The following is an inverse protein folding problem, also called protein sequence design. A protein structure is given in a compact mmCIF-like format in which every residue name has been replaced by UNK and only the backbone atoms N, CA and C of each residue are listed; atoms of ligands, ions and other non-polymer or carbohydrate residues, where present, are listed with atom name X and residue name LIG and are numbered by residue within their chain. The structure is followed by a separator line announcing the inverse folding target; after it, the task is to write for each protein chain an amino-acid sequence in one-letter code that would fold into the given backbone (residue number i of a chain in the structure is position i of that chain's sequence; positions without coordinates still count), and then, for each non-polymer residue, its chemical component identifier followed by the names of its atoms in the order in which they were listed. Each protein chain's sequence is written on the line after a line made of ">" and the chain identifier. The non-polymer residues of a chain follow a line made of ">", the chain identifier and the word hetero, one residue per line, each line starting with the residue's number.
data_IF_953295971672
#
_entry.id   IF_953295971672
#
_cell.length_a   1.000
_cell.length_b   1.000
_cell.length_c   1.000
_cell.angle_alpha   90.00
_cell.angle_beta   90.00
_cell.angle_gamma   90.00
#
_symmetry.space_group_name_H-M   'P 1'
#
loop_
_entity.id
_entity.type
_entity.pdbx_description
1 polymer ?
#
# COMPACT_ATOMS: atom_id res chain seq x y z
N UNK A 1 -9.73 -20.84 45.00
CA UNK A 1 -10.25 -19.75 43.27
C UNK A 1 -9.32 -20.15 42.91
N UNK A 2 -9.61 -20.83 41.81
CA UNK A 2 -8.15 -20.65 40.76
C UNK A 2 -8.90 -19.92 39.05
N UNK A 3 -8.55 -18.57 38.90
CA UNK A 3 -8.98 -18.02 38.05
C UNK A 3 -7.67 -17.11 37.44
N UNK A 4 -6.81 -18.05 36.60
CA UNK A 4 -5.87 -16.96 35.97
C UNK A 4 -4.93 -18.12 34.99
N UNK A 5 -6.16 -18.91 33.98
CA UNK A 5 -5.53 -19.74 32.69
C UNK A 5 -6.49 -19.01 31.44
N UNK A 6 -6.34 -17.57 31.61
CA UNK A 6 -7.08 -16.76 30.52
C UNK A 6 -5.76 -16.10 29.44
N UNK A 7 -4.43 -16.07 29.80
CA UNK A 7 -3.74 -15.63 29.08
C UNK A 7 -3.44 -16.08 27.80
N UNK A 8 -2.92 -17.27 28.24
CA UNK A 8 -2.30 -18.32 27.03
C UNK A 8 -3.66 -18.84 25.97
N UNK A 9 -4.24 -17.94 25.33
CA UNK A 9 -4.69 -18.68 24.17
C UNK A 9 -3.52 -17.83 23.20
N UNK A 10 -3.37 -19.36 22.31
CA UNK A 10 -2.24 -19.48 21.61
C UNK A 10 -2.08 -18.20 20.59
N UNK A 11 -0.53 -17.78 21.05
CA UNK A 11 -0.31 -16.51 19.87
C UNK A 11 0.27 -16.86 18.39
N UNK A 12 0.19 -18.23 18.22
CA UNK A 12 0.92 -18.57 16.88
C UNK A 12 -0.43 -18.84 15.83
N UNK A 13 -1.47 -19.40 16.28
CA UNK A 13 -2.74 -20.00 15.11
C UNK A 13 -3.36 -18.73 14.72
N UNK A 14 -3.03 -17.70 14.92
CA UNK A 14 -3.94 -16.72 14.15
C UNK A 14 -2.55 -15.98 13.47
N UNK A 15 -1.32 -15.93 13.39
CA UNK A 15 -0.27 -15.43 13.07
C UNK A 15 -0.78 -14.65 11.81
N UNK A 16 -1.01 -16.03 10.79
CA UNK A 16 -1.72 -15.63 9.13
C UNK A 16 -2.80 -14.62 9.39
N UNK A 17 -4.07 -14.82 10.21
CA UNK A 17 -4.39 -13.51 9.42
C UNK A 17 -4.39 -12.51 10.88
N UNK A 18 -4.09 -12.45 11.20
CA UNK A 18 -3.35 -11.07 11.72
C UNK A 18 -2.28 -10.74 11.12
N UNK A 19 -1.24 -10.97 10.46
CA UNK A 19 -0.50 -10.83 9.76
C UNK A 19 -1.29 -10.19 8.15
N UNK A 20 -2.54 -10.83 8.03
CA UNK A 20 -2.81 -10.39 6.86
C UNK A 20 -3.97 -8.69 7.33
N UNK A 21 -4.73 -8.61 8.43
CA UNK A 21 -5.10 -7.72 8.90
C UNK A 21 -4.26 -6.65 9.18
N UNK A 22 -3.12 -6.87 9.42
CA UNK A 22 -1.81 -5.77 9.90
C UNK A 22 -1.43 -5.35 8.41
N UNK A 23 -1.39 -6.05 7.01
CA UNK A 23 -1.38 -5.80 5.90
C UNK A 23 -2.71 -4.52 5.54
N UNK A 24 -3.67 -5.48 5.20
CA UNK A 24 -4.56 -4.62 4.66
C UNK A 24 -4.85 -3.39 5.33
N UNK A 25 -4.76 -3.25 6.15
CA UNK A 25 -4.54 -1.57 7.37
C UNK A 25 -3.43 -0.82 6.46
N UNK A 26 -2.50 -1.39 6.67
CA UNK A 26 -1.23 -0.98 6.38
C UNK A 26 -1.52 -0.43 4.62
N UNK A 27 -2.47 -1.09 3.72
CA UNK A 27 -2.95 -0.85 2.34
C UNK A 27 -3.91 0.34 2.28
N UNK A 28 -5.17 -0.24 3.11
CA UNK A 28 -5.85 0.89 3.30
C UNK A 28 -5.18 2.52 3.78
N UNK A 29 -4.16 2.48 4.44
CA UNK A 29 -3.57 3.59 5.21
C UNK A 29 -2.91 4.44 4.19
N UNK A 30 -2.16 3.60 3.01
CA UNK A 30 -0.91 4.06 1.95
C UNK A 30 -2.24 4.46 0.88
N UNK A 31 -3.32 4.11 0.39
CA UNK A 31 -4.56 4.65 -0.24
C UNK A 31 -4.93 5.57 -0.03
N UNK A 32 -5.22 5.72 1.74
CA UNK A 32 -6.15 7.22 1.86
C UNK A 32 -4.50 8.04 1.93
N UNK A 33 -3.35 8.11 1.95
CA UNK A 33 -1.78 8.78 1.55
C UNK A 33 -2.31 9.68 0.60
N UNK A 34 -2.54 8.76 -0.59
CA UNK A 34 -2.68 8.95 -1.78
C UNK A 34 -3.91 9.85 -2.52
N UNK A 35 -5.03 9.29 -1.78
CA UNK A 35 -6.48 10.06 -1.87
C UNK A 35 -6.65 11.48 -1.27
N UNK A 36 -6.25 11.70 0.02
CA UNK A 36 -5.44 12.96 0.70
C UNK A 36 -5.05 13.66 0.08
N UNK A 37 -4.09 13.13 -1.01
CA UNK A 37 -2.86 14.01 -1.65
C UNK A 37 -3.84 14.61 -2.87
N UNK A 38 -4.64 13.38 -3.28
CA UNK A 38 -5.51 14.16 -4.62
C UNK A 38 -6.72 14.92 -4.52
N UNK A 39 -7.48 15.02 -3.12
CA UNK A 39 -8.46 15.38 -2.75
C UNK A 39 -7.89 17.23 -2.64
N UNK A 40 -6.43 17.14 -1.71
CA UNK A 40 -5.87 18.71 -1.47
C UNK A 40 -5.80 19.23 -2.85
N UNK A 41 -5.03 18.46 -4.34
CA UNK A 41 -5.23 18.78 -5.32
C UNK A 41 -5.99 19.47 -6.07
N UNK A 42 -7.80 18.73 -5.62
CA UNK A 42 -8.92 18.97 -6.24
C UNK A 42 -9.28 20.50 -5.69
N UNK A 43 -9.08 20.32 -4.93
CA UNK A 43 -9.29 22.14 -3.70
C UNK A 43 -8.25 22.81 -4.29
N UNK A 44 -7.45 22.50 -5.30
CA UNK A 44 -6.58 23.83 -5.31
C UNK A 44 -7.25 24.88 -6.33
N UNK A 45 -8.55 24.32 -7.22
CA UNK A 45 -9.34 24.78 -8.28
C UNK A 45 -10.45 26.07 -7.63
N UNK A 46 -10.59 25.87 -5.73
CA UNK A 46 -10.90 27.06 -5.40
C UNK A 46 -10.23 28.25 -4.80
N UNK A 47 -9.09 27.75 -4.82
CA UNK A 47 -7.99 29.07 -4.62
C UNK A 47 -7.63 29.82 -5.89
N UNK A 48 -7.89 29.14 -7.24
CA UNK A 48 -7.46 30.13 -8.10
C UNK A 48 -7.50 31.53 -8.50
N UNK A 49 -9.06 32.14 -7.98
CA UNK A 49 -9.39 33.41 -7.65
C UNK A 49 -8.22 34.09 -6.75
N UNK A 50 -7.72 33.44 -5.84
CA UNK A 50 -7.09 34.04 -4.61
C UNK A 50 -5.19 34.02 -4.93
N UNK A 51 -5.27 33.08 -5.42
CA UNK A 51 -3.52 32.65 -5.75
C UNK A 51 -3.09 32.25 -7.22
N UNK A 52 -2.03 33.27 -7.19
CA UNK A 52 -1.58 32.49 -8.77
C UNK A 52 -1.14 31.66 -9.32
N UNK A 53 -1.26 31.01 -10.30
CA UNK A 53 -0.32 29.44 -10.93
C UNK A 53 0.69 29.41 -10.66
N UNK A 54 1.70 30.74 -10.55
CA UNK A 54 2.86 30.42 -9.98
C UNK A 54 3.49 29.78 -8.47
N UNK A 55 2.23 29.94 -7.73
CA UNK A 55 2.54 29.66 -6.24
C UNK A 55 1.36 28.24 -6.60
N UNK A 56 0.31 28.30 -6.98
CA UNK A 56 -0.57 27.40 -6.96
C UNK A 56 -0.28 25.82 -7.01
N UNK A 57 0.60 26.08 -8.46
CA UNK A 57 1.08 24.98 -9.57
C UNK A 57 2.30 24.39 -8.97
N UNK A 58 3.09 24.86 -8.42
CA UNK A 58 4.26 24.58 -7.39
C UNK A 58 3.73 23.68 -6.29
N UNK A 59 2.76 24.15 -5.29
CA UNK A 59 1.60 23.35 -4.32
C UNK A 59 1.38 22.45 -4.87
N UNK A 60 0.62 22.38 -5.50
CA UNK A 60 -0.38 21.41 -6.50
C UNK A 60 1.00 20.14 -6.34
N UNK A 61 1.86 20.38 -7.43
CA UNK A 61 3.21 19.14 -6.94
C UNK A 61 3.58 18.90 -5.85
N UNK A 62 3.97 19.81 -5.24
CA UNK A 62 4.52 19.44 -4.14
C UNK A 62 3.88 18.57 -3.23
N UNK A 63 1.99 18.61 -2.92
CA UNK A 63 1.07 18.01 -2.60
C UNK A 63 1.30 16.47 -3.02
N UNK A 64 0.93 16.18 -4.26
CA UNK A 64 1.31 14.81 -4.85
C UNK A 64 2.84 14.53 -4.63
N UNK A 65 4.07 14.82 -4.39
CA UNK A 65 5.31 14.30 -4.44
C UNK A 65 5.42 13.71 -2.78
N UNK A 66 4.19 14.84 -1.80
CA UNK A 66 4.65 14.09 -0.52
C UNK A 66 3.43 13.21 -0.91
N UNK A 67 2.79 13.30 -0.40
CA UNK A 67 1.63 11.96 -0.62
C UNK A 67 2.31 10.85 -1.79
N UNK A 68 2.51 11.17 -2.85
CA UNK A 68 3.29 9.66 -3.14
C UNK A 68 4.51 8.95 -2.30
N UNK A 69 5.24 10.13 -2.35
CA UNK A 69 6.28 9.64 -1.22
C UNK A 69 6.43 8.94 0.09
N UNK A 70 5.24 9.36 0.53
CA UNK A 70 4.52 8.77 1.75
C UNK A 70 4.21 7.42 2.02
N UNK A 71 3.24 7.18 0.94
CA UNK A 71 2.68 6.24 0.11
C UNK A 71 3.81 4.90 -0.16
N UNK A 72 5.04 5.34 -1.03
CA UNK A 72 6.25 4.68 -1.29
C UNK A 72 6.39 4.19 0.13
N UNK A 73 7.21 5.05 1.41
CA UNK A 73 7.54 4.22 2.54
C UNK A 73 6.65 3.77 3.11
N UNK A 74 5.61 4.17 3.07
CA UNK A 74 4.52 2.94 3.64
C UNK A 74 4.40 1.25 2.92
N UNK A 75 4.50 1.25 1.51
CA UNK A 75 5.03 0.25 0.87
C UNK A 75 6.45 -0.52 1.45
N UNK A 76 7.40 0.21 1.29
CA UNK A 76 8.90 -0.80 1.95
C UNK A 76 8.41 -0.83 3.11
N UNK A 77 7.72 -0.11 4.22
CA UNK A 77 7.72 -0.64 5.51
C UNK A 77 6.53 -2.08 5.42
N UNK A 78 5.34 -2.12 4.68
CA UNK A 78 5.10 -3.18 4.26
C UNK A 78 5.60 -4.45 4.11
N UNK A 79 6.47 -4.10 2.78
CA UNK A 79 7.87 -5.22 2.39
C UNK A 79 8.27 -5.96 3.80
N UNK A 80 8.67 -4.73 4.24
CA UNK A 80 10.38 -5.20 5.71
C UNK A 80 9.13 -5.59 6.90
N UNK A 81 7.86 -5.75 6.97
CA UNK A 81 7.22 -6.27 8.27
C UNK A 81 6.74 -7.33 7.73
N UNK A 82 6.30 -7.59 6.75
CA UNK A 82 6.30 -9.21 6.16
C UNK A 82 6.81 -10.26 5.99
N UNK A 83 8.24 -9.86 5.76
CA UNK A 83 9.25 -10.18 5.55
C UNK A 83 9.98 -10.26 6.67
N UNK A 84 10.17 -9.80 7.56
CA UNK A 84 10.20 -10.31 8.76
C UNK A 84 9.52 -11.26 9.98
N UNK A 85 7.36 -11.03 9.51
CA UNK A 85 6.74 -11.90 9.97
C UNK A 85 6.78 -12.92 9.53
N UNK A 86 7.61 -13.72 7.82
CA UNK A 86 7.57 -14.55 7.10
C UNK A 86 8.38 -15.59 8.17
N UNK A 87 9.47 -14.76 8.21
CA UNK A 87 10.65 -15.71 8.88
C UNK A 87 10.75 -16.60 10.30
N UNK A 88 9.51 -16.15 10.95
CA UNK A 88 9.03 -16.27 12.15
C UNK A 88 8.05 -17.29 12.34
N UNK A 89 7.00 -17.85 10.95
CA UNK A 89 6.26 -18.34 10.67
C UNK A 89 6.46 -19.73 10.52
N UNK A 90 5.47 -20.94 10.51
CA UNK A 90 6.16 -22.29 10.34
C UNK A 90 5.99 -22.48 8.54
N UNK A 91 6.78 -23.31 8.19
CA UNK A 91 6.36 -23.85 6.57
C UNK A 91 4.91 -24.03 6.50
N UNK A 92 3.91 -24.08 6.92
CA UNK A 92 2.53 -24.19 5.81
C UNK A 92 1.67 -22.33 5.75
N UNK A 93 1.93 -21.69 6.94
CA UNK A 93 1.72 -20.80 7.03
C UNK A 93 2.06 -19.53 6.12
N UNK A 94 3.81 -19.65 6.19
CA UNK A 94 4.38 -19.33 4.86
C UNK A 94 3.96 -19.31 3.56
N UNK A 95 3.84 -20.51 3.19
CA UNK A 95 3.01 -20.93 1.39
C UNK A 95 1.31 -20.05 1.92
N UNK A 96 0.76 -19.72 2.18
CA UNK A 96 -0.53 -18.88 2.82
C UNK A 96 -0.24 -17.73 2.52
N UNK A 97 0.83 -16.92 2.73
CA UNK A 97 1.28 -15.64 2.80
C UNK A 97 2.19 -15.55 1.27
N UNK A 98 3.15 -16.51 1.02
CA UNK A 98 3.51 -16.51 -0.13
C UNK A 98 3.34 -15.72 -1.67
N UNK A 99 1.87 -16.00 -2.12
CA UNK A 99 1.28 -15.35 -2.63
C UNK A 99 1.00 -13.55 -2.73
N UNK A 100 0.88 -13.16 -1.26
CA UNK A 100 1.64 -11.71 -1.04
C UNK A 100 2.42 -11.45 -0.90
N UNK A 101 3.66 -12.15 -0.24
CA UNK A 101 5.18 -11.32 -0.36
C UNK A 101 5.68 -11.85 -1.90
N UNK A 102 5.48 -12.70 -2.79
CA UNK A 102 4.86 -12.52 -4.08
C UNK A 102 5.21 -11.37 -5.26
N UNK A 103 3.65 -10.59 -4.83
CA UNK A 103 3.89 -9.46 -5.47
C UNK A 103 4.89 -8.20 -4.96
N UNK A 104 5.70 -7.96 -3.88
CA UNK A 104 6.51 -6.85 -3.47
C UNK A 104 7.96 -7.94 -4.46
N UNK A 105 8.07 -8.70 -4.59
CA UNK A 105 8.86 -9.50 -5.60
C UNK A 105 8.75 -9.23 -7.12
N UNK A 106 7.02 -9.40 -7.86
CA UNK A 106 7.26 -9.18 -8.65
C UNK A 106 6.66 -7.76 -9.20
N UNK A 107 6.85 -6.90 -8.43
CA UNK A 107 5.91 -5.48 -8.37
C UNK A 107 7.16 -4.63 -7.65
N UNK A 108 7.99 -4.90 -7.79
CA UNK A 108 9.17 -3.41 -6.80
C UNK A 108 9.16 -2.62 -6.46
N UNK A 109 9.11 -1.61 -5.85
CA UNK A 109 8.78 -0.25 -5.98
C UNK A 109 10.48 0.02 -5.76
N UNK A 110 11.00 0.99 -6.79
CA UNK A 110 11.89 1.77 -7.15
C UNK A 110 12.01 2.40 -5.86
N UNK A 111 13.40 2.96 -5.40
CA UNK A 111 13.52 3.91 -4.24
C UNK A 111 13.05 5.17 -4.70
N UNK A 112 13.15 6.52 -3.62
CA UNK A 112 12.26 7.75 -3.95
C UNK A 112 13.67 8.24 -5.16
N UNK A 113 14.87 8.27 -4.43
CA UNK A 113 15.83 8.92 -5.36
C UNK A 113 15.62 8.17 -6.66
N UNK A 114 15.64 6.60 -7.04
CA UNK A 114 15.69 6.60 -8.60
C UNK A 114 13.94 7.11 -9.24
N UNK A 115 13.15 7.18 -7.97
CA UNK A 115 11.70 7.84 -8.14
C UNK A 115 11.99 9.41 -9.27
N UNK A 116 12.62 10.16 -8.12
CA UNK A 116 12.70 11.54 -8.85
C UNK A 116 13.93 11.56 -9.56
N UNK A 117 14.47 10.87 -9.77
CA UNK A 117 15.94 10.62 -11.37
C UNK A 117 15.42 11.09 -12.84
N UNK A 118 15.07 11.98 -13.18
CA UNK A 118 14.97 12.17 -14.68
C UNK A 118 15.73 11.48 -15.54
N UNK A 119 17.04 11.26 -15.44
CA UNK A 119 17.72 10.78 -16.26
C UNK A 119 17.23 9.09 -16.45
N UNK A 120 16.84 8.19 -14.89
CA UNK A 120 16.47 6.96 -15.23
C UNK A 120 15.20 6.86 -14.99
N UNK A 121 14.30 8.01 -15.49
CA UNK A 121 13.05 8.23 -15.59
C UNK A 121 12.39 8.83 -17.01
N UNK A 122 13.28 8.47 -18.22
CA UNK A 122 13.17 8.84 -19.52
C UNK A 122 11.59 9.25 -19.81
N UNK A 123 10.58 8.01 -20.14
CA UNK A 123 9.51 7.62 -20.49
C UNK A 123 8.75 8.91 -19.80
N UNK A 124 9.02 8.83 -18.08
CA UNK A 124 7.87 9.54 -17.74
C UNK A 124 8.11 11.24 -17.60
N UNK A 125 9.71 11.43 -17.93
CA UNK A 125 9.83 12.41 -17.82
C UNK A 125 10.05 13.17 -19.23
N UNK A 126 9.52 12.43 -20.48
CA UNK A 126 9.22 12.67 -21.89
C UNK A 126 7.84 13.11 -21.33
N UNK A 127 6.97 12.32 -21.16
CA UNK A 127 4.93 12.34 -21.07
C UNK A 127 5.14 13.86 -20.35
N UNK A 128 6.19 13.91 -19.16
CA UNK A 128 5.61 15.26 -18.27
C UNK A 128 6.20 16.41 -19.31
N UNK A 129 7.63 16.38 -19.68
CA UNK A 129 7.92 17.55 -20.56
C UNK A 129 6.76 18.15 -22.07
N UNK A 130 6.74 16.81 -22.83
CA UNK A 130 5.19 16.98 -23.73
C UNK A 130 4.19 17.79 -22.99
N UNK A 131 3.53 16.94 -22.04
CA UNK A 131 2.05 17.22 -21.21
C UNK A 131 2.50 18.98 -20.81
N UNK A 132 3.40 19.57 -20.33
CA UNK A 132 3.86 20.77 -19.95
C UNK A 132 4.08 21.33 -20.81
N UNK A 133 4.70 20.99 -22.25
CA UNK A 133 5.04 22.50 -23.15
C UNK A 133 3.97 22.54 -24.14
N UNK A 134 2.43 21.42 -23.85
CA UNK A 134 1.31 21.62 -24.38
C UNK A 134 0.06 22.24 -23.75
N UNK A 135 0.49 22.25 -22.45
CA UNK A 135 -0.06 23.33 -21.39
C UNK A 135 0.33 24.84 -20.62
N UNK A 136 1.43 24.54 -20.37
CA UNK A 136 2.50 25.20 -19.65
C UNK A 136 3.70 24.80 -18.59
N UNK A 137 4.95 24.94 -19.47
CA UNK A 137 6.19 24.58 -18.16
C UNK A 137 5.99 24.08 -16.97
N UNK A 138 5.00 25.19 -16.09
CA UNK A 138 4.89 24.78 -14.59
C UNK A 138 3.89 23.48 -14.18
N UNK A 139 3.32 22.55 -15.61
CA UNK A 139 2.70 21.64 -15.37
C UNK A 139 3.53 20.83 -15.20
N UNK A 140 4.82 20.58 -15.96
CA UNK A 140 5.95 19.79 -15.42
C UNK A 140 6.06 18.87 -14.63
N UNK A 141 6.33 19.88 -13.69
CA UNK A 141 6.76 18.78 -12.10
C UNK A 141 5.07 18.36 -11.88
N UNK A 142 3.97 19.07 -12.18
CA UNK A 142 3.09 17.76 -11.50
C UNK A 142 2.65 16.55 -12.85
N UNK A 143 2.54 16.93 -13.93
CA UNK A 143 2.73 15.60 -14.00
C UNK A 143 3.74 14.65 -14.29
N UNK A 144 4.69 14.75 -14.02
CA UNK A 144 5.43 13.79 -13.18
C UNK A 144 5.53 13.15 -12.31
N UNK A 145 5.12 14.21 -10.90
CA UNK A 145 4.32 13.67 -9.56
C UNK A 145 3.19 12.69 -9.54
N UNK A 146 2.55 13.45 -10.50
CA UNK A 146 1.18 12.56 -10.92
C UNK A 146 1.67 11.27 -11.26
N UNK A 147 2.42 11.03 -12.72
CA UNK A 147 3.01 9.93 -12.75
C UNK A 147 3.35 9.14 -11.73
N UNK A 148 4.56 9.43 -10.72
CA UNK A 148 4.14 8.64 -9.38
C UNK A 148 3.37 7.89 -8.99
N UNK A 149 2.28 8.98 -8.41
CA UNK A 149 1.30 8.31 -7.17
C UNK A 149 0.61 7.38 -8.29
N UNK A 150 0.23 7.56 -9.61
CA UNK A 150 -0.14 6.60 -10.73
C UNK A 150 0.24 4.97 -10.12
N UNK A 151 1.54 5.44 -9.93
CA UNK A 151 2.50 3.77 -9.79
C UNK A 151 2.16 3.25 -9.11
N UNK A 152 2.11 4.27 -7.46
CA UNK A 152 1.70 4.04 -6.36
C UNK A 152 0.67 3.11 -6.57
N UNK A 153 -0.38 4.22 -6.60
CA UNK A 153 -1.89 3.80 -6.93
C UNK A 153 -2.11 2.02 -7.33
N UNK A 154 -1.16 2.03 -8.22
CA UNK A 154 -1.20 0.95 -8.73
C UNK A 154 -0.54 -0.42 -7.71
N UNK A 155 0.26 -0.16 -7.64
CA UNK A 155 1.07 -1.34 -6.52
C UNK A 155 0.08 -1.75 -5.41
N UNK A 156 -0.46 -0.70 -4.95
CA UNK A 156 -0.80 -0.54 -3.53
C UNK A 156 -2.44 -1.42 -4.16
N UNK A 157 -3.74 -1.08 -5.33
CA UNK A 157 -4.26 -1.94 -5.56
C UNK A 157 -3.77 -3.54 -6.56
N UNK A 158 -2.84 -4.05 -6.78
CA UNK A 158 -2.51 -4.97 -6.54
C UNK A 158 -1.97 -6.00 -5.25
N UNK A 159 -1.41 -5.33 -4.86
CA UNK A 159 -1.46 -5.94 -3.19
C UNK A 159 -2.41 -6.18 -2.36
N UNK A 160 -3.94 -4.87 -2.08
CA UNK A 160 -4.80 -5.18 -1.68
C UNK A 160 -5.76 -6.50 -2.52
N UNK A 161 -5.42 -6.77 -4.10
CA UNK A 161 -6.27 -7.85 -4.61
C UNK A 161 -5.84 -9.15 -3.90
N UNK A 162 -4.23 -9.31 -4.18
CA UNK A 162 -3.33 -10.47 -3.54
C UNK A 162 -4.13 -10.56 -2.09
N UNK A 163 -4.18 -9.87 -0.85
CA UNK A 163 -4.78 -10.13 0.34
C UNK A 163 -6.35 -10.41 0.12
N UNK A 164 -6.78 -10.24 -0.99
CA UNK A 164 -8.34 -10.30 -0.47
C UNK A 164 -8.26 -12.01 -1.35
N UNK A 165 -7.77 -12.28 -2.13
CA UNK A 165 -7.41 -13.72 -2.63
C UNK A 165 -6.60 -14.36 -1.92
N UNK A 166 -6.21 -14.04 -0.71
CA UNK A 166 -5.62 -15.24 0.30
C UNK A 166 -7.20 -15.05 1.51
N UNK A 167 -7.21 -14.19 1.24
CA UNK A 167 -8.47 -14.48 2.18
C UNK A 167 -9.71 -15.58 2.23
N UNK A 168 -9.91 -14.97 0.80
CA UNK A 168 -11.58 -15.67 0.53
C UNK A 168 -10.53 -16.81 0.50
N UNK A 169 -9.56 -17.32 -0.25
CA UNK A 169 -9.00 -18.72 -0.01
C UNK A 169 -8.74 -19.35 1.60
N UNK A 170 -8.75 -18.83 2.53
CA UNK A 170 -8.77 -19.22 3.68
C UNK A 170 -10.71 -19.29 4.69
N UNK A 171 -11.18 -18.46 3.71
CA UNK A 171 -12.76 -18.48 3.91
C UNK A 171 -13.53 -20.04 3.15
N UNK A 172 -13.19 -20.14 2.04
CA UNK A 172 -14.09 -20.73 1.22
C UNK A 172 -13.30 -21.99 1.49
N UNK A 173 -12.06 -22.49 1.85
CA UNK A 173 -11.18 -23.53 2.22
C UNK A 173 -10.85 -23.25 3.13
N UNK A 174 -11.10 -23.37 4.75
CA UNK A 174 -10.40 -23.28 5.18
C UNK A 174 -9.42 -24.76 5.81
N UNK A 175 -8.18 -24.49 6.24
CA UNK A 175 -7.51 -25.23 6.34
C UNK A 175 -7.89 -26.23 7.74
N UNK A 176 -7.68 -27.74 7.72
CA UNK A 176 -7.81 -28.81 8.56
C UNK A 176 -7.93 -28.09 10.04
N UNK A 177 -6.84 -27.14 10.22
CA UNK A 177 -6.47 -27.04 11.60
C UNK A 177 -7.60 -25.84 11.92
N UNK A 178 -8.25 -24.96 10.93
CA UNK A 178 -9.16 -23.82 11.29
C UNK A 178 -10.38 -24.21 11.02
N UNK A 179 -10.60 -25.60 10.49
CA UNK A 179 -12.24 -26.23 10.63
C UNK A 179 -12.20 -26.86 12.19
N UNK A 180 -11.66 -27.70 12.30
CA UNK A 180 -11.37 -28.26 13.61
C UNK A 180 -11.35 -27.09 15.20
N UNK A 181 -10.98 -26.24 14.75
CA UNK A 181 -11.67 -25.21 15.38
C UNK A 181 -12.84 -24.39 15.64
N UNK A 182 -13.36 -24.08 13.98
CA UNK A 182 -14.92 -23.60 14.09
C UNK A 182 -15.81 -24.48 14.77
N UNK A 183 -15.56 -26.29 14.85
CA UNK A 183 -16.52 -27.51 15.51
C UNK A 183 -16.15 -27.26 16.52
N UNK A 184 -14.76 -26.51 17.53
CA UNK A 184 -14.30 -26.68 19.04
C UNK A 184 -15.36 -25.38 19.49
N UNK A 185 -15.32 -24.22 18.39
CA UNK A 185 -15.65 -23.12 19.44
C UNK A 185 -17.39 -23.41 19.09
N UNK A 186 -18.02 -23.68 17.82
CA UNK A 186 -19.56 -24.23 18.36
C UNK A 186 -19.86 -25.09 19.49
N UNK A 187 -18.74 -26.23 19.88
CA UNK A 187 -19.07 -26.85 20.96
C UNK A 187 -19.62 -26.24 22.27
N UNK A 188 -18.15 -25.46 22.67
CA UNK A 188 -18.29 -24.67 23.82
C UNK A 188 -19.50 -23.76 23.99
N UNK A 189 -20.24 -23.12 23.17
CA UNK A 189 -21.51 -22.69 23.41
C UNK A 189 -22.21 -23.29 23.65
#
# INVERSE_FOLDING_TARGET
>A
MSQQKTYLKDPFDDAVLIILAGIDHDVERGEDMLMFGLCLVMLSSTFAPVAPPTVLLPLVALTFAISASCARKNYHNMERKLSASIALLEHHEQIMLRPVAAVFAEHPMPSLADSFNLLKNLKRTLKSVLGGFLINPLWMPILYVMGMQICEEKNLGILNRAIIDVERRLADHPPAWLKQRLISDKLTD
#
